data_IF_443179992314
#
_entry.id   IF_443179992314
#
_cell.length_a   1.000
_cell.length_b   1.000
_cell.length_c   1.000
_cell.angle_alpha   90.00
_cell.angle_beta   90.00
_cell.angle_gamma   90.00
#
_symmetry.space_group_name_H-M   'P 1'
#
loop_
_entity.id
_entity.type
_entity.pdbx_description
1 polymer ?
#
# COMPACT_ATOMS: atom_id res chain seq x y z
N UNK A 1 -25.67 -36.29 -5.34
CA UNK A 1 -25.05 -34.92 -5.97
C UNK A 1 -24.79 -34.21 -5.53
N UNK A 2 -24.48 -33.28 -4.56
CA UNK A 2 -23.59 -31.97 -4.13
C UNK A 2 -23.87 -31.52 -5.48
N UNK A 3 -24.57 -30.67 -6.05
CA UNK A 3 -24.80 -29.58 -7.10
C UNK A 3 -25.00 -28.41 -7.46
N UNK A 4 -24.53 -27.13 -7.19
CA UNK A 4 -25.23 -26.12 -7.18
C UNK A 4 -25.37 -25.42 -8.65
N UNK A 5 -26.57 -24.72 -8.50
CA UNK A 5 -27.17 -24.75 -9.90
C UNK A 5 -27.63 -22.89 -9.91
N UNK A 6 -27.16 -22.26 -10.76
CA UNK A 6 -26.92 -21.15 -11.03
C UNK A 6 -28.71 -20.59 -12.17
N UNK A 7 -29.23 -19.56 -11.29
CA UNK A 7 -30.56 -18.41 -12.16
C UNK A 7 -29.64 -18.06 -13.10
N UNK A 8 -30.60 -17.52 -14.15
CA UNK A 8 -30.54 -16.44 -15.27
C UNK A 8 -30.37 -15.07 -14.58
N UNK A 9 -31.18 -15.23 -13.55
CA UNK A 9 -31.45 -13.89 -12.83
C UNK A 9 -29.87 -13.20 -11.96
N UNK A 10 -28.98 -14.10 -11.91
CA UNK A 10 -27.65 -14.10 -11.64
C UNK A 10 -26.60 -13.01 -12.07
N UNK A 11 -26.82 -12.93 -13.69
CA UNK A 11 -26.08 -11.99 -14.43
C UNK A 11 -26.29 -11.04 -14.23
N UNK A 12 -27.49 -10.24 -13.69
CA UNK A 12 -28.02 -9.30 -13.52
C UNK A 12 -27.15 -8.09 -12.54
N UNK A 13 -26.65 -9.01 -11.75
CA UNK A 13 -25.21 -8.74 -10.40
C UNK A 13 -24.05 -9.32 -10.28
N UNK A 14 -24.07 -10.90 -10.33
CA UNK A 14 -23.01 -11.57 -10.01
C UNK A 14 -23.27 -12.89 -10.87
N UNK A 15 -22.83 -12.97 -12.23
CA UNK A 15 -23.19 -13.86 -13.18
C UNK A 15 -22.30 -14.94 -12.52
N UNK A 16 -21.34 -15.42 -12.21
CA UNK A 16 -20.31 -16.46 -12.03
C UNK A 16 -20.07 -16.85 -10.57
N UNK A 17 -20.19 -18.32 -10.63
CA UNK A 17 -20.31 -19.16 -9.33
C UNK A 17 -18.86 -20.59 -9.32
N UNK A 18 -18.61 -20.58 -8.56
CA UNK A 18 -17.74 -22.04 -8.42
C UNK A 18 -18.21 -22.37 -6.55
N UNK A 19 -18.04 -23.77 -6.52
CA UNK A 19 -18.24 -24.22 -5.44
C UNK A 19 -17.12 -25.54 -5.44
N UNK A 20 -16.71 -25.80 -3.64
CA UNK A 20 -16.11 -26.63 -3.62
C UNK A 20 -16.83 -26.99 -2.22
N UNK A 21 -16.51 -28.73 -1.94
CA UNK A 21 -16.78 -29.39 -0.73
C UNK A 21 -15.65 -29.69 -0.24
N UNK A 22 -15.06 -29.73 1.05
CA UNK A 22 -13.72 -29.96 2.18
C UNK A 22 -14.48 -31.44 2.89
N UNK A 23 -14.13 -32.68 3.00
CA UNK A 23 -14.35 -33.13 3.61
C UNK A 23 -13.59 -33.77 4.58
N UNK A 24 -14.12 -34.42 6.01
CA UNK A 24 -13.36 -35.09 6.86
C UNK A 24 -12.25 -33.73 7.64
N UNK A 25 -12.24 -32.76 7.67
CA UNK A 25 -11.56 -31.64 7.85
C UNK A 25 -11.61 -31.69 9.74
N UNK A 26 -10.21 -31.39 10.06
CA UNK A 26 -10.10 -31.40 11.27
C UNK A 26 -9.29 -29.85 11.92
N UNK A 27 -10.54 -29.48 12.11
CA UNK A 27 -10.41 -27.54 13.11
C UNK A 27 -10.05 -27.79 14.66
N UNK A 28 -8.88 -27.51 14.52
CA UNK A 28 -7.99 -26.88 15.88
C UNK A 28 -8.22 -25.59 16.13
N UNK A 29 -8.10 -24.84 17.62
CA UNK A 29 -8.57 -23.47 17.45
C UNK A 29 -7.45 -22.78 16.31
N UNK A 30 -6.40 -23.00 16.32
CA UNK A 30 -5.50 -22.40 15.54
C UNK A 30 -5.78 -22.44 14.28
N UNK A 31 -6.26 -23.49 14.08
CA UNK A 31 -6.59 -24.18 12.34
C UNK A 31 -7.78 -23.18 11.49
N UNK A 32 -8.41 -22.92 12.72
CA UNK A 32 -9.88 -22.01 12.56
C UNK A 32 -9.57 -20.60 12.55
N UNK A 33 -8.48 -20.27 13.32
CA UNK A 33 -8.38 -18.83 13.13
C UNK A 33 -7.38 -18.59 11.77
N UNK A 34 -6.83 -19.18 11.32
CA UNK A 34 -5.77 -19.74 10.43
C UNK A 34 -7.23 -19.24 9.26
N UNK A 35 -8.21 -20.14 9.14
CA UNK A 35 -8.98 -20.76 7.81
C UNK A 35 -9.68 -19.00 7.72
N UNK A 36 -10.33 -18.68 8.74
CA UNK A 36 -10.93 -17.59 8.86
C UNK A 36 -10.06 -16.55 7.87
N UNK A 37 -9.02 -16.03 9.13
CA UNK A 37 -7.61 -15.02 8.46
C UNK A 37 -7.47 -14.92 7.27
N UNK A 38 -7.60 -16.21 6.32
CA UNK A 38 -7.05 -16.40 4.98
C UNK A 38 -8.59 -15.86 3.80
N UNK A 39 -9.63 -16.15 4.48
CA UNK A 39 -10.81 -15.91 3.94
C UNK A 39 -10.79 -14.43 3.87
N UNK A 40 -10.53 -13.64 5.45
CA UNK A 40 -10.59 -11.82 5.23
C UNK A 40 -9.61 -11.64 4.31
N UNK A 41 -8.36 -12.40 4.11
CA UNK A 41 -7.39 -11.89 3.50
C UNK A 41 -7.40 -12.08 1.78
N UNK A 42 -8.34 -13.18 1.26
CA UNK A 42 -8.56 -13.37 -0.21
C UNK A 42 -9.49 -12.53 -0.19
N UNK A 43 -10.65 -12.11 0.67
CA UNK A 43 -11.46 -11.13 0.05
C UNK A 43 -11.00 -9.28 0.31
N UNK A 44 -9.87 -9.19 1.21
CA UNK A 44 -8.98 -7.90 1.42
C UNK A 44 -8.52 -7.61 -0.40
N UNK A 45 -7.62 -8.59 -0.36
CA UNK A 45 -6.98 -8.55 -1.47
C UNK A 45 -7.35 -8.99 -2.85
N UNK A 46 -7.51 -10.54 -2.77
CA UNK A 46 -7.55 -10.61 -4.68
C UNK A 46 -9.47 -10.99 -4.92
N UNK A 47 -10.17 -10.83 -3.90
CA UNK A 47 -11.46 -10.41 -3.75
C UNK A 47 -12.08 -8.81 -3.69
N UNK A 48 -10.99 -7.99 -4.15
CA UNK A 48 -10.74 -6.72 -4.09
C UNK A 48 -12.14 -5.74 -2.95
N UNK A 49 -11.80 -6.14 -1.87
CA UNK A 49 -13.02 -6.01 -0.62
C UNK A 49 -14.45 -6.49 -0.94
N UNK A 50 -14.54 -7.52 -1.47
CA UNK A 50 -15.06 -8.78 -1.69
C UNK A 50 -16.22 -8.24 -3.41
N UNK A 51 -15.93 -7.11 -3.72
CA UNK A 51 -16.36 -6.18 -5.03
C UNK A 51 -16.50 -7.48 -6.26
N UNK A 52 -15.13 -7.63 -6.24
CA UNK A 52 -14.63 -9.15 -7.73
C UNK A 52 -15.22 -10.14 -7.12
N UNK A 53 -15.07 -11.13 -5.86
CA UNK A 53 -14.74 -12.36 -5.74
C UNK A 53 -15.56 -12.37 -3.72
N UNK A 54 -16.38 -13.02 -3.79
CA UNK A 54 -17.09 -13.55 -2.26
C UNK A 54 -16.85 -14.67 -2.07
N UNK A 55 -15.84 -15.22 -1.38
CA UNK A 55 -16.16 -16.61 -0.85
C UNK A 55 -17.26 -16.66 0.21
N UNK A 56 -18.04 -17.75 0.61
CA UNK A 56 -18.80 -18.27 1.80
C UNK A 56 -18.10 -19.46 2.42
N UNK A 57 -17.85 -19.50 2.77
CA UNK A 57 -17.98 -21.54 4.14
C UNK A 57 -18.66 -21.47 4.97
N UNK A 58 -19.53 -23.01 4.27
CA UNK A 58 -20.53 -23.32 5.60
C UNK A 58 -20.58 -24.52 5.89
N UNK A 59 -21.06 -25.03 7.12
CA UNK A 59 -21.31 -26.35 7.67
C UNK A 59 -21.53 -27.01 6.52
N UNK A 60 -21.23 -28.36 5.80
CA UNK A 60 -21.66 -28.97 5.05
C UNK A 60 -22.99 -29.71 5.75
N UNK A 61 -22.65 -30.56 6.71
CA UNK A 61 -23.34 -31.19 7.74
C UNK A 61 -24.78 -30.71 8.13
N UNK A 62 -24.82 -29.56 8.50
CA UNK A 62 -26.23 -28.64 8.83
C UNK A 62 -27.00 -28.07 7.42
N UNK A 63 -26.91 -28.21 6.03
CA UNK A 63 -26.99 -27.88 4.96
C UNK A 63 -27.43 -29.24 3.76
N UNK A 64 -28.13 -29.27 2.93
CA UNK A 64 -28.33 -30.15 2.05
C UNK A 64 -28.75 -29.80 0.71
N UNK A 65 -27.68 -30.45 -0.28
CA UNK A 65 -27.73 -30.27 -1.31
C UNK A 65 -29.16 -31.11 -2.50
N UNK A 66 -29.56 -30.80 -3.53
CA UNK A 66 -28.56 -29.42 -4.49
C UNK A 66 -28.78 -28.46 -3.95
N UNK A 67 -28.16 -27.48 -4.53
CA UNK A 67 -28.00 -25.78 -3.81
C UNK A 67 -28.01 -24.95 -5.53
N UNK A 68 -28.75 -24.20 -4.86
CA UNK A 68 -29.86 -23.12 -5.91
C UNK A 68 -29.22 -21.63 -5.47
N UNK A 69 -27.90 -21.30 -6.38
CA UNK A 69 -27.57 -19.75 -6.49
C UNK A 69 -28.46 -19.04 -7.16
N UNK A 70 -29.31 -17.97 -6.86
CA UNK A 70 -30.71 -17.38 -7.50
C UNK A 70 -30.02 -15.67 -7.04
N UNK A 71 -30.95 -14.77 -7.86
CA UNK A 71 -30.99 -13.46 -6.99
C UNK A 71 -32.37 -12.82 -7.20
N UNK A 72 -32.73 -12.09 -5.63
CA UNK A 72 -34.09 -12.17 -5.85
C UNK A 72 -34.66 -10.42 -5.06
N UNK A 73 -35.86 -9.91 -5.40
CA UNK A 73 -35.78 -8.56 -4.61
C UNK A 73 -35.74 -8.74 -3.35
N UNK A 74 -35.07 -7.87 -2.97
CA UNK A 74 -35.04 -7.51 -1.36
C UNK A 74 -36.30 -8.02 -0.53
N UNK A 75 -36.98 -7.91 -0.76
CA UNK A 75 -38.30 -7.60 -0.08
C UNK A 75 -38.74 -9.39 -0.39
N UNK A 76 -38.34 -9.98 -1.07
CA UNK A 76 -38.94 -11.47 -1.06
C UNK A 76 -37.80 -12.33 -0.28
N UNK A 77 -36.65 -11.80 0.42
CA UNK A 77 -35.59 -12.55 0.87
C UNK A 77 -35.48 -12.37 2.67
N UNK A 78 -36.01 -13.53 3.16
CA UNK A 78 -36.08 -13.79 4.33
C UNK A 78 -35.12 -14.49 4.94
N UNK A 79 -34.30 -14.08 5.65
CA UNK A 79 -32.76 -14.83 6.42
C UNK A 79 -32.35 -14.25 7.50
N UNK A 80 -31.59 -15.21 8.43
CA UNK A 80 -30.97 -15.19 9.80
C UNK A 80 -29.84 -15.06 9.47
N UNK A 81 -29.17 -13.69 9.77
CA UNK A 81 -27.83 -13.32 9.65
C UNK A 81 -27.05 -13.95 10.65
N UNK A 82 -25.67 -14.36 10.19
CA UNK A 82 -24.69 -14.80 11.50
C UNK A 82 -24.35 -13.81 12.50
N UNK A 83 -24.63 -14.49 13.53
CA UNK A 83 -24.76 -14.08 15.27
C UNK A 83 -25.79 -12.83 14.98
N UNK A 84 -26.92 -13.42 14.77
CA UNK A 84 -28.36 -12.71 14.85
C UNK A 84 -29.35 -13.55 15.22
N UNK A 85 -30.40 -13.63 16.29
CA UNK A 85 -31.23 -14.22 16.94
C UNK A 85 -32.58 -14.12 15.66
N UNK A 86 -32.73 -13.05 14.93
CA UNK A 86 -33.83 -12.60 14.15
C UNK A 86 -33.66 -13.26 12.90
N UNK A 87 -34.81 -13.17 12.11
CA UNK A 87 -34.90 -13.34 10.84
C UNK A 87 -35.01 -12.01 10.00
N UNK A 88 -34.49 -11.32 8.99
CA UNK A 88 -34.47 -10.12 8.14
C UNK A 88 -34.95 -9.77 7.05
N UNK A 89 -35.46 -9.26 6.97
CA UNK A 89 -35.41 -8.88 5.34
C UNK A 89 -34.43 -8.31 4.57
N UNK A 90 -33.89 -8.63 2.34
CA UNK A 90 -32.73 -7.84 2.25
C UNK A 90 -32.64 -5.82 2.53
N UNK A 91 -33.72 -5.43 2.39
CA UNK A 91 -33.86 -4.34 3.23
C UNK A 91 -33.42 -4.15 4.62
N UNK A 92 -33.75 -4.99 5.22
CA UNK A 92 -33.59 -4.81 7.25
C UNK A 92 -31.86 -5.42 7.55
N UNK A 93 -31.79 -6.13 6.18
CA UNK A 93 -29.88 -6.07 6.28
C UNK A 93 -29.23 -4.93 6.09
N UNK A 94 -29.78 -4.83 5.40
CA UNK A 94 -28.80 -2.93 4.45
C UNK A 94 -28.95 -2.49 5.67
N UNK A 95 -30.26 -1.51 6.54
CA UNK A 95 -30.30 -1.47 7.33
C UNK A 95 -29.77 -1.51 8.67
N UNK A 96 -29.40 -2.65 8.72
CA UNK A 96 -28.96 -3.53 10.31
C UNK A 96 -27.74 -3.10 10.40
N UNK A 97 -26.99 -2.90 8.95
CA UNK A 97 -25.82 -3.46 8.80
C UNK A 97 -24.85 -1.69 8.24
N UNK A 98 -25.61 -0.89 8.42
CA UNK A 98 -25.35 0.16 7.85
C UNK A 98 -24.30 1.01 8.82
N UNK A 99 -24.47 0.63 10.11
CA UNK A 99 -23.78 1.40 11.35
C UNK A 99 -22.35 0.20 11.56
N UNK A 100 -23.13 -0.89 11.00
CA UNK A 100 -21.38 -1.91 11.48
C UNK A 100 -19.92 -1.57 11.35
N UNK A 101 -19.28 -1.46 12.26
CA UNK A 101 -17.96 -1.37 11.42
C UNK A 101 -16.82 -1.93 10.50
N UNK A 102 -17.39 -3.29 10.37
CA UNK A 102 -16.83 -3.70 9.50
C UNK A 102 -17.26 -4.17 7.88
N UNK A 103 -18.70 -4.25 8.10
CA UNK A 103 -20.09 -4.89 6.70
C UNK A 103 -20.64 -3.69 6.25
N UNK A 104 -20.45 -2.61 7.09
CA UNK A 104 -20.89 -1.14 6.50
C UNK A 104 -20.11 -1.09 5.48
N UNK A 105 -19.10 -0.74 4.88
CA UNK A 105 -17.89 -1.07 3.56
C UNK A 105 -18.72 -1.85 2.24
N UNK A 106 -19.21 -3.01 2.73
CA UNK A 106 -19.58 -3.99 1.50
C UNK A 106 -21.03 -3.47 1.25
N UNK A 107 -21.96 -3.20 1.71
CA UNK A 107 -23.24 -3.01 1.84
C UNK A 107 -23.49 -1.65 0.08
N UNK A 108 -22.95 -0.90 0.02
CA UNK A 108 -22.68 -0.56 -1.46
C UNK A 108 -22.40 -1.14 -2.54
N UNK A 109 -21.87 -2.29 -2.45
CA UNK A 109 -21.60 -3.65 -3.28
C UNK A 109 -22.86 -4.02 -4.48
N UNK A 110 -23.87 -4.35 -3.32
CA UNK A 110 -25.33 -4.43 -4.02
C UNK A 110 -26.71 -4.17 -3.75
N UNK A 111 -26.26 -2.67 -2.61
CA UNK A 111 -27.38 -1.40 -2.32
C UNK A 111 -28.44 -1.40 -3.44
N UNK A 112 -27.90 -1.11 -4.59
CA UNK A 112 -29.05 -0.06 -5.28
C UNK A 112 -28.97 -1.09 -6.75
N UNK A 113 -29.14 -2.41 -6.22
CA UNK A 113 -29.13 -3.36 -7.10
C UNK A 113 -30.65 -3.78 -7.22
N UNK A 114 -31.81 -3.95 -7.65
CA UNK A 114 -33.21 -4.16 -8.12
C UNK A 114 -32.88 -5.84 -7.72
N UNK A 115 -32.12 -6.38 -7.49
CA UNK A 115 -32.33 -7.89 -7.25
C UNK A 115 -30.83 -8.30 -5.92
N UNK A 116 -31.01 -8.88 -5.15
CA UNK A 116 -29.87 -9.21 -3.81
C UNK A 116 -29.14 -11.03 -5.04
N UNK A 117 -28.01 -11.50 -4.75
CA UNK A 117 -27.45 -12.81 -5.03
C UNK A 117 -28.18 -13.30 -3.92
N UNK A 118 -28.33 -14.52 -3.46
CA UNK A 118 -28.76 -15.52 -2.54
C UNK A 118 -28.47 -16.69 -2.42
N UNK A 119 -28.25 -17.72 -1.89
CA UNK A 119 -27.60 -19.48 -2.12
C UNK A 119 -28.75 -20.08 -1.34
N UNK A 120 -29.55 -20.71 -1.55
CA UNK A 120 -30.46 -21.54 -1.28
C UNK A 120 -29.98 -23.05 -0.93
N UNK A 121 -30.23 -24.06 -0.06
CA UNK A 121 -30.02 -25.03 -0.21
C UNK A 121 -31.48 -25.61 -0.75
N UNK A 122 -31.38 -27.20 -0.64
CA UNK A 122 -32.83 -28.61 -1.11
C UNK A 122 -33.86 -28.18 -0.31
N UNK A 123 -34.21 -27.78 0.77
CA UNK A 123 -35.28 -27.15 1.78
C UNK A 123 -35.31 -25.96 1.72
N UNK A 124 -35.00 -24.69 0.90
CA UNK A 124 -35.21 -23.67 0.74
C UNK A 124 -34.52 -22.83 1.96
N UNK A 125 -33.53 -23.48 2.77
CA UNK A 125 -33.36 -22.42 3.59
C UNK A 125 -31.82 -21.31 2.81
N UNK A 126 -32.23 -20.40 3.25
CA UNK A 126 -31.00 -19.28 3.12
C UNK A 126 -29.35 -19.64 3.37
N UNK A 127 -28.44 -20.09 3.04
CA UNK A 127 -26.89 -19.99 2.98
C UNK A 127 -26.39 -18.95 3.40
N UNK A 128 -26.12 -17.68 2.16
CA UNK A 128 -25.66 -16.63 2.09
C UNK A 128 -26.45 -15.79 1.43
N UNK A 129 -25.78 -13.83 1.77
CA UNK A 129 -26.33 -13.07 0.93
C UNK A 129 -24.77 -12.60 0.21
N UNK A 130 -24.17 -13.32 -0.61
CA UNK A 130 -22.98 -12.51 -1.32
C UNK A 130 -23.30 -10.90 -1.90
N UNK A 131 -22.11 -10.18 -1.27
CA UNK A 131 -21.22 -10.52 -0.55
C UNK A 131 -21.41 -9.72 0.68
N UNK A 132 -21.95 -9.90 1.10
CA UNK A 132 -22.24 -8.92 2.70
C UNK A 132 -21.93 -10.38 3.44
N UNK A 133 -22.83 -11.37 4.01
CA UNK A 133 -22.33 -12.18 4.81
C UNK A 133 -23.54 -13.64 5.11
N UNK A 134 -23.02 -14.42 5.29
CA UNK A 134 -23.59 -16.08 5.62
C UNK A 134 -24.34 -16.06 6.71
N UNK A 135 -25.09 -17.01 6.50
CA UNK A 135 -26.23 -17.59 7.62
C UNK A 135 -25.49 -17.91 8.62
N UNK A 136 -26.54 -17.96 9.72
CA UNK A 136 -26.50 -18.46 11.07
C UNK A 136 -26.45 -19.73 11.49
N UNK A 137 -27.02 -20.53 10.26
CA UNK A 137 -27.58 -21.87 9.94
C UNK A 137 -26.32 -23.00 10.08
N UNK A 138 -25.96 -22.32 9.15
CA UNK A 138 -24.40 -22.93 8.26
C UNK A 138 -23.29 -22.41 8.85
N UNK A 139 -22.85 -21.93 9.94
CA UNK A 139 -21.99 -20.82 10.82
C UNK A 139 -20.75 -22.39 10.65
N UNK A 140 -19.41 -22.20 10.87
CA UNK A 140 -18.93 -23.16 11.00
C UNK A 140 -18.24 -22.64 12.31
N UNK A 141 -18.04 -24.17 12.97
CA UNK A 141 -17.48 -24.40 14.27
C UNK A 141 -16.30 -25.15 14.60
N UNK A 142 -15.62 -25.13 15.57
CA UNK A 142 -14.66 -26.19 15.89
C UNK A 142 -14.87 -28.09 15.54
N UNK A 143 -16.24 -27.93 15.67
CA UNK A 143 -16.64 -29.21 15.59
C UNK A 143 -16.89 -29.80 13.88
N UNK A 144 -17.01 -28.74 13.01
CA UNK A 144 -17.49 -28.85 11.55
C UNK A 144 -16.20 -29.69 11.05
N UNK A 145 -16.52 -30.41 10.35
CA UNK A 145 -15.94 -31.52 9.75
C UNK A 145 -16.34 -31.36 7.95
N UNK A 146 -17.38 -31.18 7.51
CA UNK A 146 -17.63 -31.24 6.19
C UNK A 146 -18.08 -29.62 6.05
N UNK A 147 -17.10 -29.48 4.79
CA UNK A 147 -17.17 -27.54 4.24
C UNK A 147 -17.57 -27.55 3.16
N UNK A 148 -18.71 -26.92 3.12
CA UNK A 148 -18.85 -26.04 1.45
C UNK A 148 -18.61 -24.86 1.46
N UNK A 149 -17.82 -24.56 0.50
CA UNK A 149 -17.50 -23.42 0.39
C UNK A 149 -17.94 -22.63 -1.27
N UNK A 150 -18.42 -22.10 -1.30
CA UNK A 150 -19.00 -21.36 -2.38
C UNK A 150 -18.17 -19.78 -2.30
N UNK A 151 -17.75 -19.52 -3.73
CA UNK A 151 -17.10 -18.64 -4.80
C UNK A 151 -18.29 -17.84 -5.59
N UNK A 152 -18.77 -16.42 -5.20
CA UNK A 152 -19.60 -15.64 -6.41
C UNK A 152 -18.25 -15.12 -6.78
N UNK A 153 -18.21 -14.76 -8.05
CA UNK A 153 -17.70 -13.68 -8.79
C UNK A 153 -18.52 -12.70 -10.23
N UNK A 154 -17.97 -11.81 -10.29
CA UNK A 154 -17.70 -10.73 -11.38
C UNK A 154 -17.56 -10.97 -12.57
N UNK A 155 -16.33 -11.94 -12.37
CA UNK A 155 -15.58 -11.77 -13.70
C UNK A 155 -14.78 -13.64 -13.58
N UNK A 156 -15.14 -13.94 -14.69
CA UNK A 156 -14.87 -15.43 -14.81
C UNK A 156 -13.28 -15.93 -15.26
N UNK A 157 -12.21 -14.32 -15.49
CA UNK A 157 -10.83 -14.87 -15.83
C UNK A 157 -9.91 -15.96 -14.79
N UNK A 158 -10.34 -16.81 -14.06
CA UNK A 158 -9.87 -17.21 -12.64
C UNK A 158 -9.99 -18.11 -11.98
N UNK A 159 -10.24 -19.32 -12.60
CA UNK A 159 -10.72 -20.69 -11.55
C UNK A 159 -8.99 -21.47 -12.08
N UNK A 160 -8.91 -21.78 -11.14
CA UNK A 160 -7.92 -23.41 -10.88
C UNK A 160 -8.12 -24.37 -11.82
N UNK A 161 -8.69 -24.55 -12.77
CA UNK A 161 -8.74 -25.49 -13.58
C UNK A 161 -8.18 -24.72 -15.09
N UNK A 162 -8.33 -23.61 -15.42
CA UNK A 162 -8.13 -22.66 -16.63
C UNK A 162 -6.54 -22.81 -16.42
N UNK A 163 -6.58 -22.41 -15.02
CA UNK A 163 -4.37 -22.11 -15.05
C UNK A 163 -3.78 -23.59 -14.97
N UNK A 164 -4.62 -24.33 -14.39
CA UNK A 164 -3.55 -25.90 -14.64
C UNK A 164 -3.88 -26.41 -16.48
N UNK A 165 -4.78 -25.75 -17.36
CA UNK A 165 -4.84 -25.78 -18.49
C UNK A 165 -4.04 -24.44 -19.21
N UNK A 166 -3.55 -23.84 -18.85
CA UNK A 166 -2.10 -22.72 -19.16
C UNK A 166 -1.09 -23.76 -19.14
N UNK A 167 -1.25 -24.16 -18.17
CA UNK A 167 0.14 -24.61 -17.71
C UNK A 167 0.61 -25.94 -18.44
N UNK A 168 -0.77 -26.68 -18.55
CA UNK A 168 -0.68 -28.37 -19.41
C UNK A 168 -0.02 -27.64 -21.29
N UNK A 169 -0.48 -26.23 -21.53
CA UNK A 169 -0.04 -26.27 -22.65
C UNK A 169 1.45 -25.63 -22.77
N UNK A 170 2.30 -25.30 -21.66
CA UNK A 170 3.72 -24.85 -21.29
C UNK A 170 4.58 -26.31 -20.98
N UNK A 171 3.53 -27.45 -21.47
CA UNK A 171 4.64 -28.91 -21.40
C UNK A 171 4.56 -29.05 -19.61
N UNK A 172 3.81 -28.34 -18.54
CA UNK A 172 3.76 -28.22 -17.03
C UNK A 172 2.44 -29.64 -16.82
N UNK A 173 2.45 -30.89 -16.91
CA UNK A 173 1.42 -31.56 -16.70
C UNK A 173 0.99 -30.47 -15.27
N UNK A 174 -0.49 -30.19 -15.38
CA UNK A 174 -1.08 -29.47 -14.21
C UNK A 174 -2.28 -29.90 -13.66
N UNK A 175 -2.96 -30.69 -12.66
CA UNK A 175 -4.01 -30.83 -11.86
C UNK A 175 -4.36 -30.29 -10.66
N UNK A 176 -5.74 -29.50 -10.66
CA UNK A 176 -6.47 -29.48 -9.44
C UNK A 176 -6.64 -30.14 -8.41
N UNK A 177 -6.01 -30.27 -7.23
CA UNK A 177 -6.03 -31.35 -6.15
C UNK A 177 -6.32 -30.85 -4.87
N UNK A 178 -7.54 -31.35 -4.40
CA UNK A 178 -7.69 -30.05 -2.93
C UNK A 178 -7.10 -28.93 -2.85
N UNK A 179 -7.55 -27.68 -3.79
CA UNK A 179 -7.50 -26.33 -3.94
C UNK A 179 -6.35 -26.24 -4.46
N UNK A 180 -5.07 -26.90 -4.11
CA UNK A 180 -3.84 -26.50 -5.12
C UNK A 180 -3.40 -27.55 -6.28
N UNK A 181 -2.83 -26.34 -6.53
CA UNK A 181 -2.19 -26.55 -8.48
C UNK A 181 -1.20 -27.67 -8.07
N UNK A 182 -1.39 -28.82 -7.94
CA UNK A 182 -0.60 -29.89 -8.61
C UNK A 182 0.28 -29.92 -9.96
N UNK A 183 1.32 -29.14 -10.11
CA UNK A 183 2.27 -29.57 -11.36
C UNK A 183 3.51 -30.59 -11.38
N UNK A 184 3.38 -30.73 -12.63
CA UNK A 184 4.21 -32.18 -12.56
C UNK A 184 5.46 -31.28 -13.30
N UNK A 185 6.83 -32.04 -12.94
CA UNK A 185 7.46 -31.10 -13.95
C UNK A 185 8.36 -32.30 -14.77
N UNK A 186 8.48 -32.44 -16.04
CA UNK A 186 8.89 -32.83 -16.81
C UNK A 186 10.40 -33.01 -16.52
N UNK A 187 11.23 -33.95 -17.08
CA UNK A 187 12.77 -33.93 -16.85
C UNK A 187 13.29 -32.80 -18.00
N UNK A 188 12.48 -32.16 -18.91
CA UNK A 188 13.11 -31.66 -19.92
C UNK A 188 12.96 -30.15 -19.24
N UNK A 189 11.86 -29.73 -18.34
CA UNK A 189 12.09 -28.64 -17.45
C UNK A 189 13.02 -28.57 -16.17
N UNK A 190 14.32 -28.27 -16.46
CA UNK A 190 14.80 -28.10 -15.70
C UNK A 190 15.64 -26.63 -15.19
N UNK A 191 14.87 -25.89 -15.56
CA UNK A 191 14.18 -24.30 -15.39
C UNK A 191 13.66 -23.96 -13.81
N UNK A 192 12.76 -25.06 -13.85
CA UNK A 192 11.95 -24.83 -12.78
C UNK A 192 12.57 -24.86 -11.33
N UNK A 193 12.91 -23.92 -10.47
CA UNK A 193 13.46 -24.47 -9.48
C UNK A 193 12.91 -23.55 -8.68
N UNK A 194 12.10 -22.60 -8.41
CA UNK A 194 10.93 -22.43 -7.82
C UNK A 194 9.81 -21.56 -7.91
N UNK A 195 8.80 -22.06 -7.30
CA UNK A 195 6.92 -21.21 -7.69
C UNK A 195 7.23 -20.37 -8.33
N UNK A 196 8.19 -19.13 -8.47
CA UNK A 196 7.93 -18.11 -9.51
C UNK A 196 7.85 -18.63 -11.06
N UNK A 197 8.87 -19.70 -11.35
CA UNK A 197 8.89 -20.11 -12.68
C UNK A 197 7.70 -21.13 -13.23
N UNK A 198 7.12 -20.92 -12.04
CA UNK A 198 5.32 -21.70 -12.56
C UNK A 198 4.73 -20.15 -13.18
N UNK A 199 5.05 -19.33 -11.84
CA UNK A 199 3.45 -17.96 -12.40
C UNK A 199 4.56 -17.35 -13.53
N UNK A 200 5.43 -17.65 -14.10
CA UNK A 200 6.33 -16.98 -15.38
C UNK A 200 5.37 -18.09 -16.69
N UNK A 201 5.24 -19.02 -16.56
CA UNK A 201 4.73 -19.99 -17.36
C UNK A 201 3.34 -19.49 -17.62
N UNK A 202 3.10 -19.50 -16.37
CA UNK A 202 1.27 -18.94 -15.97
C UNK A 202 1.20 -17.87 -17.36
N UNK A 203 1.91 -16.93 -16.69
CA UNK A 203 2.06 -15.19 -17.53
C UNK A 203 2.24 -15.53 -19.08
N UNK A 204 3.05 -16.21 -19.61
CA UNK A 204 3.24 -16.61 -20.64
C UNK A 204 2.45 -17.47 -21.97
N UNK A 205 1.53 -18.77 -20.98
CA UNK A 205 0.74 -19.53 -21.44
C UNK A 205 -0.67 -18.45 -21.85
N UNK A 206 -0.80 -17.33 -21.11
CA UNK A 206 -2.15 -16.58 -21.04
C UNK A 206 -1.78 -14.99 -21.54
N UNK A 207 -0.66 -14.66 -22.07
CA UNK A 207 -0.05 -13.67 -22.88
C UNK A 207 0.54 -12.48 -22.31
N UNK A 208 1.11 -11.89 -22.47
CA UNK A 208 1.97 -10.82 -21.46
C UNK A 208 0.92 -9.57 -22.06
N UNK A 209 0.32 -9.46 -23.46
CA UNK A 209 -0.69 -8.42 -24.07
C UNK A 209 -1.94 -8.55 -23.20
N UNK A 210 -2.07 -9.67 -22.88
CA UNK A 210 -3.71 -9.39 -22.16
C UNK A 210 -3.70 -9.28 -20.48
N UNK A 211 -2.62 -8.82 -20.04
CA UNK A 211 -2.07 -8.62 -18.61
C UNK A 211 -2.44 -7.11 -18.76
N UNK A 212 -3.70 -7.09 -17.70
CA UNK A 212 -4.07 -5.46 -17.69
C UNK A 212 -2.74 -5.04 -17.12
N UNK A 213 -2.12 -3.60 -17.56
CA UNK A 213 -1.05 -3.03 -17.09
C UNK A 213 -1.72 -2.04 -15.69
N UNK A 214 -1.25 -2.24 -14.97
CA UNK A 214 -1.45 -1.71 -13.54
C UNK A 214 -0.24 -0.86 -12.99
N UNK A 215 -0.65 0.66 -12.71
CA UNK A 215 0.75 1.25 -12.18
C UNK A 215 0.81 0.64 -10.83
N UNK A 216 1.81 0.76 -9.84
CA UNK A 216 2.00 0.15 -8.84
C UNK A 216 1.32 1.24 -7.91
N UNK A 217 0.86 1.37 -7.11
CA UNK A 217 0.40 1.94 -5.76
C UNK A 217 1.52 2.02 -4.52
N UNK A 218 2.55 2.25 -5.06
CA UNK A 218 3.43 2.88 -4.28
C UNK A 218 3.71 4.58 -4.41
N UNK A 219 3.93 4.82 -3.32
CA UNK A 219 4.75 5.78 -3.11
C UNK A 219 5.90 6.00 -2.90
N UNK A 220 6.85 6.07 -3.55
CA UNK A 220 8.11 5.91 -3.52
C UNK A 220 8.72 7.58 -4.16
N UNK A 221 9.86 8.17 -3.02
CA UNK A 221 10.32 8.90 -3.17
C UNK A 221 11.75 8.52 -3.75
N UNK A 222 11.94 8.38 -5.20
CA UNK A 222 13.01 8.22 -5.57
C UNK A 222 13.42 9.77 -5.45
N UNK A 223 15.05 9.72 -5.22
CA UNK A 223 15.60 10.87 -4.95
C UNK A 223 17.58 10.40 -4.83
N UNK A 224 17.77 10.43 -6.66
CA UNK A 224 19.28 10.61 -6.51
C UNK A 224 19.05 12.04 -7.30
N UNK A 225 20.69 12.56 -7.59
CA UNK A 225 20.87 14.14 -7.83
C UNK A 225 22.19 14.03 -8.78
N UNK A 226 22.39 14.88 -9.30
CA UNK A 226 23.98 15.02 -10.35
C UNK A 226 24.98 15.83 -9.58
N UNK A 227 25.99 15.38 -9.97
CA UNK A 227 27.03 16.41 -9.49
C UNK A 227 26.56 17.80 -8.96
N UNK A 228 25.75 18.29 -10.10
CA UNK A 228 25.47 19.79 -10.46
C UNK A 228 24.56 20.34 -9.07
N UNK A 229 23.98 19.20 -8.67
CA UNK A 229 22.76 19.34 -7.72
C UNK A 229 23.04 19.52 -6.10
N UNK A 230 24.21 18.87 -5.82
CA UNK A 230 24.84 18.65 -4.53
C UNK A 230 25.81 19.68 -4.02
N UNK A 231 26.63 20.24 -5.35
CA UNK A 231 27.75 21.36 -5.22
C UNK A 231 27.55 22.37 -6.28
N UNK A 232 27.77 22.34 -6.92
CA UNK A 232 27.91 23.32 -8.27
C UNK A 232 26.70 24.41 -7.96
N UNK A 233 25.74 24.12 -8.25
CA UNK A 233 24.50 24.82 -7.71
C UNK A 233 24.30 25.44 -6.64
N UNK A 234 24.21 24.39 -5.39
CA UNK A 234 24.77 25.08 -3.92
C UNK A 234 25.53 25.60 -3.24
N UNK A 235 26.49 26.05 -4.17
CA UNK A 235 27.91 26.91 -4.45
C UNK A 235 28.84 26.19 -3.53
N UNK A 236 29.09 24.74 -3.77
CA UNK A 236 30.20 24.21 -3.45
C UNK A 236 31.05 23.71 -4.10
N UNK A 237 32.34 23.19 -4.29
CA UNK A 237 33.23 22.19 -4.80
C UNK A 237 32.94 20.91 -4.32
N UNK A 238 32.88 20.09 -5.55
CA UNK A 238 32.20 18.84 -5.44
C UNK A 238 32.96 17.88 -4.05
N UNK A 239 34.58 18.36 -4.05
CA UNK A 239 35.64 17.56 -3.43
C UNK A 239 35.64 17.76 -1.74
N UNK A 240 34.92 19.09 -1.72
CA UNK A 240 34.56 19.40 -0.57
C UNK A 240 33.07 18.38 0.20
N UNK A 241 32.47 18.02 -0.62
CA UNK A 241 31.37 17.52 -0.30
C UNK A 241 31.55 16.16 -0.34
N UNK A 242 30.94 15.59 0.94
CA UNK A 242 31.31 14.37 1.17
C UNK A 242 30.57 13.32 0.43
N UNK A 243 30.22 13.15 -0.69
CA UNK A 243 29.41 12.78 -2.00
C UNK A 243 30.09 11.24 -2.01
N UNK A 244 28.95 10.05 -2.25
CA UNK A 244 28.90 8.96 -2.84
C UNK A 244 28.60 8.66 -4.04
N UNK A 245 30.11 8.52 -4.85
CA UNK A 245 29.58 8.41 -6.32
C UNK A 245 29.69 6.62 -7.20
N UNK A 246 28.51 7.13 -8.06
CA UNK A 246 28.09 5.99 -8.61
C UNK A 246 28.95 5.97 -9.93
N UNK A 247 29.50 4.38 -10.23
CA UNK A 247 30.68 4.36 -10.69
C UNK A 247 30.41 4.36 -12.39
N UNK A 248 29.20 3.75 -12.73
CA UNK A 248 28.76 3.89 -14.15
C UNK A 248 27.56 4.33 -14.47
N UNK A 249 26.84 5.54 -14.49
CA UNK A 249 25.49 6.12 -13.90
C UNK A 249 25.14 5.93 -15.18
N UNK A 250 23.51 5.67 -15.62
CA UNK A 250 23.09 5.87 -16.83
C UNK A 250 22.72 7.08 -17.16
N UNK A 251 22.26 7.90 -16.37
CA UNK A 251 22.33 9.51 -16.55
C UNK A 251 23.07 10.31 -16.23
N UNK A 252 23.16 11.73 -16.08
CA UNK A 252 23.90 12.80 -15.38
C UNK A 252 23.04 12.90 -14.27
N UNK A 253 22.00 12.72 -14.23
CA UNK A 253 21.67 12.49 -13.04
C UNK A 253 21.64 11.65 -11.78
N UNK A 254 22.81 10.32 -12.03
CA UNK A 254 22.48 9.66 -11.32
C UNK A 254 23.78 9.07 -10.87
N UNK A 255 24.61 10.75 -10.80
CA UNK A 255 26.27 10.70 -10.99
C UNK A 255 26.30 10.16 -9.07
N UNK A 256 25.93 10.82 -8.46
CA UNK A 256 25.69 10.72 -6.79
C UNK A 256 24.45 10.18 -6.02
N UNK A 257 24.77 10.04 -4.67
CA UNK A 257 24.27 9.64 -3.83
C UNK A 257 23.65 11.28 -3.58
N UNK A 258 22.21 11.59 -3.29
CA UNK A 258 21.92 12.54 -2.43
C UNK A 258 22.38 12.76 -1.03
N UNK A 259 23.50 13.95 -0.70
CA UNK A 259 23.86 14.14 0.56
C UNK A 259 23.20 15.38 1.40
N UNK A 260 22.00 16.54 0.79
CA UNK A 260 20.88 16.99 1.35
C UNK A 260 19.86 16.79 1.03
N UNK A 261 18.69 17.06 1.41
CA UNK A 261 17.50 16.74 0.83
C UNK A 261 16.70 18.14 0.35
N UNK A 262 17.94 19.34 0.67
CA UNK A 262 17.54 20.98 -0.08
C UNK A 262 17.25 20.62 -1.87
N UNK A 263 18.04 20.08 -2.62
CA UNK A 263 18.14 19.79 -4.24
C UNK A 263 16.86 19.77 -4.39
N UNK A 264 16.49 18.31 -3.60
CA UNK A 264 14.87 17.40 -4.19
C UNK A 264 14.15 18.64 -4.04
N UNK A 265 13.93 19.80 -2.90
CA UNK A 265 12.64 20.37 -3.00
C UNK A 265 12.72 21.30 -3.87
N UNK A 266 13.85 21.88 -4.45
CA UNK A 266 14.04 23.42 -4.61
C UNK A 266 13.57 22.66 -6.14
N UNK A 267 14.02 21.34 -6.82
CA UNK A 267 13.56 20.62 -8.07
C UNK A 267 11.75 20.68 -8.04
N UNK A 268 11.07 20.81 -6.81
CA UNK A 268 9.73 20.20 -6.75
C UNK A 268 9.44 21.73 -7.04
N UNK A 269 9.68 22.23 -6.41
CA UNK A 269 9.17 23.78 -6.18
C UNK A 269 9.16 24.45 -7.51
N UNK A 270 10.41 24.44 -8.56
CA UNK A 270 10.87 24.72 -10.18
C UNK A 270 9.64 23.91 -10.80
N UNK A 271 9.30 22.32 -10.79
CA UNK A 271 8.34 21.83 -11.46
C UNK A 271 6.95 22.26 -11.43
N UNK A 272 6.55 23.10 -9.90
CA UNK A 272 5.49 23.26 -9.50
C UNK A 272 5.51 24.70 -9.93
N UNK A 273 5.91 25.63 -10.42
CA UNK A 273 5.97 27.13 -10.22
C UNK A 273 4.64 27.69 -11.06
N UNK A 274 3.64 26.33 -11.36
CA UNK A 274 1.56 26.93 -11.71
C UNK A 274 1.11 26.94 -10.64
N UNK A 275 1.90 26.57 -9.23
CA UNK A 275 0.74 26.04 -8.26
C UNK A 275 0.74 27.61 -7.65
N UNK A 276 -0.27 28.27 -7.05
CA UNK A 276 -0.27 29.47 -6.47
C UNK A 276 0.73 29.73 -4.92
N UNK A 277 1.38 30.67 -4.92
CA UNK A 277 2.27 30.79 -3.50
C UNK A 277 1.27 30.91 -2.30
N UNK A 278 1.97 30.54 -1.47
CA UNK A 278 2.92 30.25 -0.43
C UNK A 278 3.35 28.73 -0.97
N UNK A 279 4.02 28.39 -1.31
CA UNK A 279 4.67 26.63 -1.39
C UNK A 279 5.73 26.61 0.28
N UNK A 280 4.75 25.60 1.02
CA UNK A 280 5.57 25.21 2.01
C UNK A 280 6.08 23.90 2.03
N UNK A 281 6.93 23.34 1.39
CA UNK A 281 7.23 21.74 1.59
C UNK A 281 8.36 21.21 2.15
N UNK A 282 7.98 20.06 2.67
CA UNK A 282 9.20 19.51 3.54
C UNK A 282 9.36 17.74 3.52
N UNK A 283 10.39 17.42 3.47
CA UNK A 283 10.55 16.20 3.53
C UNK A 283 11.47 15.48 4.74
N UNK A 284 11.22 14.52 5.19
CA UNK A 284 11.99 13.42 6.28
C UNK A 284 12.43 12.05 5.43
N UNK A 285 13.95 12.20 5.52
CA UNK A 285 14.56 11.10 4.66
C UNK A 285 16.17 10.93 4.91
N UNK A 286 16.59 9.91 4.43
CA UNK A 286 18.02 9.61 4.59
C UNK A 286 18.43 10.19 3.61
N UNK A 287 19.75 10.45 3.84
CA UNK A 287 20.84 10.78 3.10
C UNK A 287 22.18 10.48 3.13
N UNK A 288 23.05 9.89 2.30
CA UNK A 288 24.20 9.21 1.85
C UNK A 288 25.27 10.36 2.27
N UNK A 289 26.24 9.64 3.04
CA UNK A 289 27.41 10.55 3.59
C UNK A 289 28.48 9.60 3.49
N UNK A 290 29.83 10.06 2.46
CA UNK A 290 30.69 9.28 2.88
C UNK A 290 31.07 9.40 4.67
N UNK A 291 31.80 8.06 4.87
CA UNK A 291 32.30 8.31 5.77
C UNK A 291 33.15 6.74 6.07
N UNK A 292 34.49 7.18 6.16
CA UNK A 292 35.97 5.80 5.94
C UNK A 292 35.71 5.07 7.49
N UNK A 293 34.89 5.62 8.25
CA UNK A 293 34.84 4.48 9.75
C UNK A 293 34.15 3.47 9.23
N UNK A 294 33.17 3.69 8.57
CA UNK A 294 31.97 2.48 8.13
C UNK A 294 32.96 1.23 7.81
N UNK A 295 32.16 0.21 7.40
CA UNK A 295 32.20 -1.11 6.65
C UNK A 295 32.30 -0.95 5.47
N UNK A 296 31.37 -0.26 5.05
CA UNK A 296 30.92 0.19 3.63
C UNK A 296 31.41 1.16 3.17
N UNK A 297 32.17 2.32 3.86
CA UNK A 297 32.70 3.42 3.25
C UNK A 297 32.11 5.14 3.22
N UNK A 298 30.40 4.31 3.50
CA UNK A 298 29.36 5.25 3.76
C UNK A 298 28.46 4.93 5.06
N UNK A 299 27.72 6.10 5.78
CA UNK A 299 26.34 5.70 6.06
C UNK A 299 25.39 6.47 5.47
N UNK A 300 24.23 6.26 5.71
CA UNK A 300 22.66 6.82 5.86
C UNK A 300 22.79 7.80 7.03
N UNK A 301 22.09 9.03 7.12
CA UNK A 301 21.72 9.76 8.08
C UNK A 301 21.07 10.44 7.80
N UNK A 302 19.21 10.53 8.51
CA UNK A 302 18.35 10.97 8.84
C UNK A 302 17.51 12.48 9.00
N UNK A 303 17.67 12.75 7.77
CA UNK A 303 17.27 14.57 7.68
C UNK A 303 16.30 14.92 7.62
N UNK A 304 16.08 15.82 8.33
CA UNK A 304 14.05 16.87 8.25
C UNK A 304 15.06 17.96 7.31
N UNK A 305 14.52 18.54 5.95
CA UNK A 305 14.56 19.48 5.37
C UNK A 305 13.20 20.15 5.06
N UNK A 306 13.47 21.07 5.33
CA UNK A 306 12.02 22.27 4.41
C UNK A 306 12.27 23.56 4.17
N UNK A 307 11.55 23.73 2.77
CA UNK A 307 11.23 25.32 2.31
C UNK A 307 10.21 26.10 2.83
N UNK A 308 10.38 27.00 2.67
CA UNK A 308 9.64 28.20 2.43
C UNK A 308 9.64 28.86 0.94
N UNK A 309 8.84 28.94 0.03
CA UNK A 309 9.21 30.35 -0.93
C UNK A 309 7.90 30.84 -1.21
N UNK A 310 8.05 32.30 -1.26
CA UNK A 310 7.01 33.27 -1.24
C UNK A 310 7.03 34.59 -2.07
N UNK A 311 6.37 35.88 -2.08
CA UNK A 311 6.75 36.41 -2.23
C UNK A 311 7.77 37.51 -1.94
N UNK A 312 8.01 37.37 -0.71
CA UNK A 312 8.64 37.52 0.46
C UNK A 312 9.70 36.28 0.91
N UNK A 313 11.00 36.26 1.57
CA UNK A 313 11.60 35.52 1.55
C UNK A 313 11.28 34.30 2.96
N UNK A 314 10.65 35.48 3.95
CA UNK A 314 10.03 34.45 5.27
C UNK A 314 10.92 33.81 6.28
N UNK A 315 12.04 34.25 6.10
CA UNK A 315 13.11 33.71 7.65
C UNK A 315 12.61 33.27 8.77
N UNK A 316 11.63 34.19 8.87
CA UNK A 316 11.06 33.98 10.33
C UNK A 316 9.92 32.93 10.48
N UNK A 317 9.50 32.25 9.02
CA UNK A 317 8.74 30.76 8.83
C UNK A 317 9.35 29.91 9.05
N UNK A 318 10.60 29.94 9.10
CA UNK A 318 11.77 28.44 8.55
C UNK A 318 11.85 28.64 10.31
N UNK A 319 12.47 30.03 11.39
CA UNK A 319 12.94 30.20 12.18
C UNK A 319 11.72 29.78 13.26
N UNK A 320 10.40 29.86 13.23
CA UNK A 320 9.28 29.04 13.99
C UNK A 320 9.52 28.05 13.76
N UNK A 321 9.58 27.46 12.48
CA UNK A 321 9.34 25.88 12.58
C UNK A 321 10.28 25.08 13.24
N UNK A 322 11.49 25.69 12.63
CA UNK A 322 12.92 24.94 13.85
C UNK A 322 12.57 25.29 15.35
N UNK A 323 11.56 26.20 16.00
CA UNK A 323 11.48 26.51 16.89
C UNK A 323 10.40 25.22 17.38
N UNK A 324 9.48 25.84 16.51
CA UNK A 324 8.10 24.80 16.80
C UNK A 324 8.46 22.88 16.97
N UNK A 325 9.69 22.51 15.96
CA UNK A 325 9.85 21.19 15.82
C UNK A 325 10.77 21.26 17.10
N UNK A 326 12.01 21.72 17.85
CA UNK A 326 12.62 21.65 19.01
C UNK A 326 11.82 21.36 20.35
N UNK A 327 10.92 22.29 20.48
CA UNK A 327 9.74 22.58 21.30
C UNK A 327 8.80 21.20 21.57
N UNK A 328 8.92 20.23 19.87
CA UNK A 328 7.98 19.25 19.95
C UNK A 328 8.62 18.06 20.36
N UNK A 329 10.45 18.12 20.03
CA UNK A 329 11.51 17.18 20.46
C UNK A 329 12.02 17.46 21.91
N UNK A 330 11.02 17.99 22.98
CA UNK A 330 11.63 18.69 24.02
C UNK A 330 12.99 19.41 24.50
N UNK A 331 13.29 20.13 23.59
CA UNK A 331 14.67 20.63 23.73
C UNK A 331 14.23 22.22 24.07
N UNK A 332 14.86 22.33 25.07
CA UNK A 332 14.60 23.96 26.00
C UNK A 332 15.42 24.87 24.93
N UNK A 333 15.17 26.12 24.89
CA UNK A 333 15.91 27.58 24.06
C UNK A 333 16.80 27.45 25.12
N UNK A 334 17.88 27.76 24.82
CA UNK A 334 19.57 28.28 26.03
C UNK A 334 19.61 29.53 25.82
N UNK A 335 19.50 30.61 26.28
CA UNK A 335 19.56 32.20 26.20
C UNK A 335 20.90 32.62 26.43
N UNK A 336 21.41 31.26 27.24
CA UNK A 336 22.91 31.23 27.71
C UNK A 336 24.01 30.98 26.74
N UNK A 337 23.54 29.66 25.57
CA UNK A 337 24.44 29.62 24.58
C UNK A 337 24.94 28.02 24.95
N UNK A 338 24.79 27.69 26.32
CA UNK A 338 25.25 26.08 27.20
C UNK A 338 24.58 25.45 26.63
N UNK A 339 25.29 24.50 26.80
CA UNK A 339 24.86 22.92 26.48
C UNK A 339 23.39 22.48 27.16
N UNK A 340 22.78 23.26 27.26
CA UNK A 340 21.35 22.83 28.53
C UNK A 340 20.48 22.44 27.07
N UNK A 341 20.05 23.29 26.17
CA UNK A 341 19.16 23.13 24.92
C UNK A 341 19.49 23.04 23.67
N UNK A 342 19.07 23.97 22.82
CA UNK A 342 19.17 24.77 21.80
C UNK A 342 19.83 25.88 21.47
N UNK A 343 20.32 26.71 20.79
CA UNK A 343 20.74 27.93 20.10
C UNK A 343 20.96 28.54 18.48
N UNK A 344 20.55 29.38 18.38
CA UNK A 344 21.14 29.79 17.13
C UNK A 344 22.50 30.44 16.89
N UNK A 345 23.77 30.09 16.25
CA UNK A 345 24.55 30.76 15.55
C UNK A 345 24.63 31.54 14.09
N UNK A 346 24.85 32.64 14.12
CA UNK A 346 25.11 33.47 12.76
C UNK A 346 26.54 32.59 12.35
N UNK A 347 26.27 31.84 10.89
CA UNK A 347 27.29 31.21 9.94
C UNK A 347 27.24 31.54 8.65
N UNK A 348 28.33 31.60 7.93
CA UNK A 348 28.38 32.14 6.50
C UNK A 348 28.36 30.29 5.76
N UNK A 349 27.26 30.72 4.67
CA UNK A 349 27.09 29.25 3.88
C UNK A 349 26.80 29.94 2.64
N UNK A 350 27.65 29.58 1.38
CA UNK A 350 27.86 29.57 0.07
C UNK A 350 26.00 29.33 -0.44
N UNK A 351 25.22 28.51 0.14
CA UNK A 351 23.90 28.15 -0.42
C UNK A 351 22.84 29.40 -0.28
N UNK A 352 23.66 29.84 1.20
CA UNK A 352 22.96 31.14 2.20
C UNK A 352 22.91 32.53 1.35
N UNK A 353 21.99 33.58 1.51
CA UNK A 353 22.56 35.23 1.65
C UNK A 353 23.18 35.66 2.93
N UNK A 354 24.52 36.22 2.67
CA UNK A 354 25.30 36.53 3.79
C UNK A 354 24.66 36.94 4.74
N UNK A 355 25.05 37.39 5.61
CA UNK A 355 24.13 37.18 7.30
C UNK A 355 22.13 36.80 7.17
N UNK A 356 21.75 36.20 6.58
CA UNK A 356 21.14 35.62 6.53
C UNK A 356 20.95 34.09 6.68
N UNK A 357 21.86 33.85 7.58
CA UNK A 357 22.15 31.97 7.76
C UNK A 357 22.53 31.83 9.04
N UNK A 358 21.94 30.85 9.56
CA UNK A 358 22.40 30.55 11.02
C UNK A 358 22.28 28.76 10.68
N UNK A 359 23.33 28.56 11.84
CA UNK A 359 23.96 27.04 12.40
C UNK A 359 22.88 27.07 13.42
N UNK A 360 22.14 25.75 13.42
CA UNK A 360 21.23 25.21 14.61
C UNK A 360 21.84 24.77 15.29
N UNK A 361 22.54 24.35 16.79
CA UNK A 361 23.24 24.06 17.92
C UNK A 361 22.07 23.68 18.80
N UNK A 362 22.69 21.93 19.03
CA UNK A 362 21.67 21.34 19.99
C UNK A 362 22.71 21.07 21.05
N UNK A 363 22.80 21.12 22.36
CA UNK A 363 23.72 20.60 23.46
C UNK A 363 25.28 20.47 22.72
N UNK A 364 25.80 21.77 22.33
CA UNK A 364 26.81 22.31 21.75
C UNK A 364 27.09 21.63 20.63
N UNK A 365 26.10 20.42 19.68
CA UNK A 365 26.94 20.34 18.38
C UNK A 365 26.13 20.89 17.31
N UNK A 366 26.94 21.13 15.74
CA UNK A 366 25.55 21.64 15.00
C UNK A 366 24.98 20.37 14.46
N UNK A 367 23.85 20.36 14.47
CA UNK A 367 22.14 19.41 13.90
C UNK A 367 22.22 19.59 12.28
N UNK A 368 22.20 21.12 12.13
CA UNK A 368 21.85 21.53 10.67
C UNK A 368 22.25 23.30 10.90
N UNK A 369 20.97 23.74 9.14
CA UNK A 369 21.39 25.05 9.23
C UNK A 369 19.93 24.95 8.47
N UNK A 370 20.41 26.70 9.08
CA UNK A 370 18.51 27.47 8.37
C UNK A 370 19.45 28.82 7.68
N UNK A 371 18.20 29.67 6.68
CA UNK A 371 18.41 30.71 6.42
C UNK A 371 17.49 30.76 4.79
N UNK A 372 17.82 32.07 4.62
CA UNK A 372 17.03 32.45 3.15
C UNK A 372 18.30 32.39 1.92
N UNK A 373 17.73 31.40 1.19
CA UNK A 373 18.26 31.18 -0.28
C UNK A 373 19.45 32.16 -0.85
N UNK A 374 20.63 32.14 -1.37
CA UNK A 374 21.29 32.76 -2.09
C UNK A 374 20.58 33.03 -3.37
N UNK A 375 20.35 34.50 -3.91
CA UNK A 375 19.99 34.28 -5.35
C UNK A 375 20.16 33.47 -7.12
N UNK A 376 21.79 33.26 -6.30
CA UNK A 376 22.46 32.66 -7.65
C UNK A 376 22.03 31.27 -7.43
N UNK A 377 21.99 30.32 -5.95
CA UNK A 377 21.25 28.71 -5.74
C UNK A 377 19.66 29.04 -6.20
N UNK A 378 19.22 30.03 -6.23
CA UNK A 378 17.85 29.92 -6.54
C UNK A 378 17.99 29.82 -7.98
N UNK A 379 18.41 30.51 -9.00
CA UNK A 379 18.47 31.11 -10.67
C UNK A 379 18.71 29.77 -11.21
N UNK A 380 20.36 29.15 -10.16
CA UNK A 380 20.60 27.76 -10.99
C UNK A 380 19.56 26.39 -10.79
N UNK A 381 18.49 26.58 -10.07
CA UNK A 381 17.30 26.05 -10.15
C UNK A 381 16.14 26.34 -10.75
N UNK A 382 16.04 27.57 -11.35
CA UNK A 382 15.61 27.92 -12.40
C UNK A 382 14.33 28.75 -11.91
N UNK A 383 14.34 29.17 -10.42
CA UNK A 383 13.27 29.63 -9.25
C UNK A 383 13.28 31.40 -9.21
N UNK A 384 12.35 31.98 -9.29
CA UNK A 384 12.43 33.41 -9.20
C UNK A 384 11.60 33.87 -8.52
N UNK A 385 11.63 33.11 -7.16
CA UNK A 385 10.97 33.47 -6.40
C UNK A 385 11.81 33.40 -4.62
N UNK A 386 11.63 34.81 -3.72
CA UNK A 386 12.61 34.36 -2.40
C UNK A 386 12.15 33.12 -1.95
N UNK A 387 13.13 31.89 -1.39
CA UNK A 387 12.97 30.97 -0.31
C UNK A 387 13.76 31.10 0.96
N UNK A 388 13.58 31.14 2.11
CA UNK A 388 14.07 30.13 3.03
C UNK A 388 13.66 28.50 3.20
N UNK A 389 15.12 28.06 3.34
CA UNK A 389 15.09 26.74 3.84
C UNK A 389 16.00 26.25 5.59
N UNK A 390 15.77 25.12 5.77
CA UNK A 390 16.42 24.76 6.92
C UNK A 390 16.85 22.88 6.66
N UNK A 391 17.80 23.11 6.97
CA UNK A 391 18.01 21.45 7.08
C UNK A 391 18.79 21.16 8.30
N UNK A 392 18.03 19.57 9.28
CA UNK A 392 18.18 19.01 10.46
C UNK A 392 18.70 17.89 10.38
N UNK A 393 19.70 17.20 11.07
CA UNK A 393 19.94 16.35 11.20
C UNK A 393 18.82 15.52 12.81
N UNK A 394 18.12 14.50 12.33
CA UNK A 394 16.80 14.41 13.40
C UNK A 394 16.87 12.73 14.03
N UNK A 395 18.74 12.26 13.62
CA UNK A 395 18.86 10.78 14.12
C UNK A 395 19.72 11.36 15.35
N UNK A 396 20.07 12.57 15.60
CA UNK A 396 20.82 12.61 17.43
C UNK A 396 19.30 12.90 18.47
N UNK A 397 18.38 12.82 17.80
CA UNK A 397 17.02 12.67 18.61
C UNK A 397 16.57 11.38 18.67
N UNK A 398 16.44 10.61 17.87
CA UNK A 398 15.70 9.03 17.57
C UNK A 398 16.56 8.27 18.63
#
# INVERSE_FOLDING_TARGET
MEKIVMSPECLKIRGHMVAAILRDVTLTQDSYNSFIDLQDKLHQNIGRKRSLVSIGTHDLDTIKGPFLYDARPPSEIRFKPLNQDKEYTGEGIMQLYATHPQLKQYLPIIKDSPVYPVIYDSNGIILSLPPIINGDHSKITLNTKNIFIECTATDLTKTPEQIAQLLSKMSLKSKVKNDKLVVEIPPTRHDVIHPCDIYEDIAIAYGYNEIKKTIPHLSTIAAECSREDVADKLGYKIEDVPAVHISNPKTLEFQVARTSLLPGLLKTISANKKVPLPHKLFEVSDVILRDDKTEVGARNNRRLCAVYANKSAGFEMIHGLVDRILLLLEVAWSASKDKSGYYLRTADDPTFFPQRCAEIVCYGEVIGKMGVLHPDVLSKFELNVPCSAMEINIESFL
#
